data_IF_017122751922
#
_entry.id   IF_017122751922
#
_cell.length_a   1.000
_cell.length_b   1.000
_cell.length_c   1.000
_cell.angle_alpha   90.00
_cell.angle_beta   90.00
_cell.angle_gamma   90.00
#
_symmetry.space_group_name_H-M   'P 1'
#
loop_
_entity.id
_entity.type
_entity.pdbx_description
1 polymer ?
#
# COMPACT_ATOMS: atom_id res chain seq x y z
N UNK A 1 51.97 -7.64 -5.62
CA UNK A 1 50.49 -7.72 -6.18
C UNK A 1 49.64 -6.99 -4.89
N UNK A 2 48.87 -6.24 -5.42
CA UNK A 2 47.57 -5.20 -4.61
C UNK A 2 48.02 -4.22 -3.80
N UNK A 3 47.23 -2.96 -4.24
CA UNK A 3 47.55 -1.83 -3.98
C UNK A 3 47.38 -1.38 -1.94
N UNK A 4 48.09 -0.05 -2.44
CA UNK A 4 47.12 1.33 -1.74
C UNK A 4 47.18 2.41 -2.70
N UNK A 5 46.58 4.08 -2.44
CA UNK A 5 45.24 4.04 -1.66
C UNK A 5 44.99 5.37 -2.27
N UNK A 6 43.80 5.80 -2.97
CA UNK A 6 43.16 7.23 -3.66
C UNK A 6 42.97 8.10 -2.60
N UNK A 7 43.88 8.92 -2.52
CA UNK A 7 43.04 9.93 -1.58
C UNK A 7 43.91 11.37 -1.90
N UNK A 8 42.90 12.44 -1.82
CA UNK A 8 43.21 14.14 -2.16
C UNK A 8 43.04 14.52 -3.33
N UNK A 9 42.18 14.97 -3.65
CA UNK A 9 42.08 16.39 -3.42
C UNK A 9 42.55 17.72 -4.13
N UNK A 10 41.81 18.42 -5.25
CA UNK A 10 41.52 19.45 -5.54
C UNK A 10 42.17 20.24 -5.67
N UNK A 11 42.26 20.79 -6.69
CA UNK A 11 43.41 21.81 -6.94
C UNK A 11 42.68 22.82 -6.68
N UNK A 12 43.52 24.33 -5.99
CA UNK A 12 43.01 25.59 -5.52
C UNK A 12 43.90 26.73 -6.53
N UNK A 13 43.32 27.98 -6.57
CA UNK A 13 44.08 29.16 -6.15
C UNK A 13 44.43 29.39 -8.36
N UNK A 14 43.00 30.17 -8.45
CA UNK A 14 43.90 31.36 -9.40
C UNK A 14 43.59 32.57 -8.48
N UNK A 15 44.45 33.73 -8.15
CA UNK A 15 44.63 34.69 -7.87
C UNK A 15 43.84 35.73 -8.95
N UNK A 16 42.67 36.44 -8.45
CA UNK A 16 42.69 38.01 -7.41
C UNK A 16 43.38 39.33 -8.63
N UNK A 17 42.40 39.98 -9.24
CA UNK A 17 42.40 41.18 -9.40
C UNK A 17 41.37 41.74 -9.51
N UNK A 18 41.68 43.23 -8.91
CA UNK A 18 40.25 44.17 -8.59
C UNK A 18 39.90 45.07 -9.97
N UNK A 19 38.71 45.45 -10.68
CA UNK A 19 38.52 47.06 -10.13
C UNK A 19 37.17 47.34 -10.68
N UNK A 20 36.30 48.36 -9.52
CA UNK A 20 34.92 49.03 -10.24
C UNK A 20 35.77 50.56 -9.56
N UNK A 21 35.25 51.77 -10.75
CA UNK A 21 33.83 51.55 -10.30
C UNK A 21 32.96 52.63 -12.02
N UNK A 22 31.95 53.09 -11.66
CA UNK A 22 31.33 53.92 -12.35
C UNK A 22 30.07 54.44 -12.52
N UNK A 23 29.41 55.21 -11.81
CA UNK A 23 28.29 55.69 -11.95
C UNK A 23 27.67 57.34 -12.33
N UNK A 24 27.05 57.58 -13.39
CA UNK A 24 27.05 58.98 -13.74
C UNK A 24 25.71 59.39 -14.21
N UNK A 25 24.67 59.87 -13.65
CA UNK A 25 23.40 59.94 -14.23
C UNK A 25 23.30 61.80 -14.77
N UNK A 26 22.79 61.79 -16.31
CA UNK A 26 22.41 62.47 -16.94
C UNK A 26 21.31 62.78 -17.53
N UNK A 27 20.36 62.41 -17.23
CA UNK A 27 18.93 63.46 -17.19
C UNK A 27 18.77 64.37 -18.79
N UNK A 28 18.06 63.65 -19.08
CA UNK A 28 16.78 64.24 -20.18
C UNK A 28 16.48 64.21 -21.58
N UNK A 29 15.66 64.34 -22.46
CA UNK A 29 14.78 64.43 -23.41
C UNK A 29 14.08 63.19 -24.02
N UNK A 30 12.75 63.29 -23.32
CA UNK A 30 11.74 62.41 -24.12
C UNK A 30 10.71 63.60 -24.73
N UNK A 31 10.47 64.61 -26.00
CA UNK A 31 9.39 63.22 -26.72
C UNK A 31 9.13 63.51 -28.42
N UNK A 32 8.88 62.58 -29.12
CA UNK A 32 7.27 63.02 -29.43
C UNK A 32 7.36 61.73 -30.53
N UNK A 33 5.75 60.81 -30.27
CA UNK A 33 5.45 60.42 -31.58
C UNK A 33 5.91 59.73 -32.45
N UNK A 34 5.03 58.72 -32.69
CA UNK A 34 4.11 58.04 -33.78
C UNK A 34 4.06 56.59 -34.00
N UNK A 35 2.73 55.81 -33.48
CA UNK A 35 1.90 55.35 -34.04
C UNK A 35 1.16 54.26 -33.48
N UNK A 36 -0.11 54.61 -32.62
CA UNK A 36 -1.27 54.66 -33.09
C UNK A 36 -1.94 52.75 -33.58
N UNK A 37 -1.77 52.00 -33.16
CA UNK A 37 -3.00 51.65 -33.31
C UNK A 37 -3.32 50.51 -31.72
N UNK A 38 -4.32 50.51 -31.33
CA UNK A 38 -5.22 49.27 -30.21
C UNK A 38 -6.40 49.03 -31.31
N UNK A 39 -6.34 47.86 -31.55
CA UNK A 39 -7.47 47.10 -32.11
C UNK A 39 -7.51 45.67 -32.78
N UNK A 40 -8.42 45.08 -32.71
CA UNK A 40 -8.59 43.49 -33.39
C UNK A 40 -7.41 42.28 -32.85
N UNK A 41 -7.50 41.36 -32.96
CA UNK A 41 -8.97 40.52 -32.19
C UNK A 41 -8.88 38.80 -31.76
N UNK A 42 -9.16 38.78 -30.67
CA UNK A 42 -9.66 37.18 -30.87
C UNK A 42 -8.76 35.95 -30.87
N UNK A 43 -8.86 35.16 -29.83
CA UNK A 43 -8.73 33.79 -29.55
C UNK A 43 -7.45 32.80 -29.69
N UNK A 44 -7.12 33.01 -28.76
CA UNK A 44 -6.27 31.37 -28.49
C UNK A 44 -6.93 30.03 -28.64
N UNK A 45 -7.56 29.93 -29.92
CA UNK A 45 -8.03 28.29 -29.89
C UNK A 45 -7.19 27.54 -29.50
N UNK A 46 -6.19 27.06 -27.90
CA UNK A 46 -5.62 25.54 -27.91
C UNK A 46 -5.91 25.47 -26.15
N UNK A 47 -7.36 25.37 -25.98
CA UNK A 47 -7.76 24.54 -25.06
C UNK A 47 -8.86 23.15 -25.88
N UNK A 48 -7.98 22.38 -26.57
CA UNK A 48 -8.09 21.46 -26.56
C UNK A 48 -9.30 20.69 -26.24
N UNK A 49 -10.22 20.92 -26.40
CA UNK A 49 -11.41 20.51 -25.91
C UNK A 49 -11.39 18.36 -26.08
N UNK A 50 -11.00 18.02 -25.03
CA UNK A 50 -10.22 16.67 -25.73
C UNK A 50 -10.90 15.68 -24.83
N UNK A 51 -12.56 15.39 -25.64
CA UNK A 51 -13.38 14.00 -24.61
C UNK A 51 -12.54 12.62 -24.44
N UNK A 52 -10.98 12.69 -24.83
CA UNK A 52 -9.94 11.45 -24.81
C UNK A 52 -9.34 11.99 -23.41
N UNK A 53 -9.78 13.64 -23.19
CA UNK A 53 -8.95 13.65 -21.34
C UNK A 53 -10.04 13.46 -20.31
N UNK A 54 -11.54 13.44 -20.50
CA UNK A 54 -12.50 12.89 -19.09
C UNK A 54 -12.41 11.43 -19.38
N UNK A 55 -12.48 10.73 -20.75
CA UNK A 55 -12.13 9.02 -21.36
C UNK A 55 -11.06 8.94 -20.44
N UNK A 56 -9.83 9.47 -20.63
CA UNK A 56 -8.34 8.87 -20.34
C UNK A 56 -8.28 9.21 -18.34
N UNK A 57 -9.40 9.98 -17.99
CA UNK A 57 -9.40 10.31 -16.44
C UNK A 57 -10.05 8.85 -15.73
N UNK A 58 -11.09 8.59 -16.46
CA UNK A 58 -12.16 7.42 -16.36
C UNK A 58 -11.49 5.94 -16.14
N UNK A 59 -10.53 5.72 -17.72
CA UNK A 59 -9.47 4.65 -17.24
C UNK A 59 -8.85 5.02 -16.66
N UNK A 60 -8.13 5.91 -16.04
CA UNK A 60 -7.14 5.60 -15.31
C UNK A 60 -7.89 5.62 -13.58
N UNK A 61 -8.96 5.30 -13.39
CA UNK A 61 -9.27 5.15 -12.65
C UNK A 61 -9.53 3.84 -12.50
N UNK A 62 -10.38 3.03 -13.33
CA UNK A 62 -10.73 1.93 -13.59
C UNK A 62 -9.18 0.91 -13.26
N UNK A 63 -7.86 1.95 -13.75
CA UNK A 63 -6.65 1.24 -13.77
C UNK A 63 -6.50 0.88 -12.13
N UNK A 64 -6.82 2.05 -11.20
CA UNK A 64 -6.74 2.35 -10.63
C UNK A 64 -7.09 1.06 -9.05
N UNK A 65 -8.54 0.99 -9.59
CA UNK A 65 -9.16 -0.05 -9.05
C UNK A 65 -8.93 -1.26 -9.26
N UNK A 66 -8.33 -1.79 -10.75
CA UNK A 66 -7.41 -2.92 -11.00
C UNK A 66 -6.32 -3.30 -9.85
N UNK A 67 -5.65 -2.25 -10.07
CA UNK A 67 -4.27 -2.35 -8.68
C UNK A 67 -5.03 -2.68 -7.55
N UNK A 68 -6.13 -1.95 -7.00
CA UNK A 68 -6.66 -1.71 -5.58
C UNK A 68 -7.48 -3.83 -5.05
N UNK A 69 -7.31 -4.28 -6.31
CA UNK A 69 -8.30 -5.28 -6.40
C UNK A 69 -7.54 -6.63 -6.36
N UNK A 70 -6.38 -6.56 -7.45
CA UNK A 70 -4.99 -7.33 -6.99
C UNK A 70 -4.30 -7.15 -5.96
N UNK A 71 -4.12 -6.56 -5.25
CA UNK A 71 -3.43 -5.83 -4.16
C UNK A 71 -4.55 -6.58 -2.85
N UNK A 72 -5.57 -6.38 -3.27
CA UNK A 72 -6.78 -6.98 -1.97
C UNK A 72 -6.53 -8.53 -2.17
N UNK A 73 -6.52 -9.04 -2.90
CA UNK A 73 -6.38 -10.87 -3.59
C UNK A 73 -5.46 -11.07 -2.93
N UNK A 74 -4.23 -10.50 -3.39
CA UNK A 74 -2.86 -10.37 -2.97
C UNK A 74 -2.72 -10.83 -1.34
N UNK A 75 -3.35 -9.94 -0.21
CA UNK A 75 -2.98 -9.78 0.92
C UNK A 75 -4.41 -11.04 1.49
N UNK A 76 -5.54 -11.59 0.74
CA UNK A 76 -6.13 -12.54 1.41
C UNK A 76 -5.44 -13.72 1.31
N UNK A 77 -5.27 -14.19 -0.08
CA UNK A 77 -4.39 -15.20 -0.44
C UNK A 77 -3.28 -15.50 0.89
N UNK A 78 -2.63 -14.37 1.33
CA UNK A 78 -1.68 -14.12 2.28
C UNK A 78 -2.19 -14.75 3.69
N UNK A 79 -3.77 -14.08 4.03
CA UNK A 79 -3.68 -14.24 5.36
C UNK A 79 -4.43 -16.29 5.82
N UNK A 80 -5.51 -16.54 3.78
CA UNK A 80 -5.57 -17.77 3.97
C UNK A 80 -4.66 -18.99 4.12
N UNK A 81 -3.63 -18.90 3.31
CA UNK A 81 -2.04 -19.32 3.56
C UNK A 81 -1.70 -19.37 5.26
N UNK A 82 -2.22 -18.29 6.06
CA UNK A 82 -1.30 -18.02 7.50
C UNK A 82 -2.49 -18.92 8.23
N UNK A 83 -3.54 -18.75 7.82
CA UNK A 83 -4.45 -19.48 8.70
C UNK A 83 -4.43 -21.27 8.48
N UNK A 84 -4.42 -21.97 7.42
CA UNK A 84 -3.84 -23.32 7.08
C UNK A 84 -2.73 -23.75 7.69
N UNK A 85 -1.48 -22.82 7.47
CA UNK A 85 -0.08 -23.14 8.56
C UNK A 85 -0.89 -23.51 9.68
N UNK A 86 -1.15 -22.82 10.22
CA UNK A 86 -1.57 -22.63 11.69
C UNK A 86 -2.68 -23.85 12.41
N UNK A 87 -3.60 -23.79 10.94
CA UNK A 87 -4.53 -24.93 11.31
C UNK A 87 -3.27 -26.58 11.31
N UNK A 88 -2.76 -26.80 10.16
CA UNK A 88 -2.32 -27.68 9.84
C UNK A 88 -1.42 -28.10 11.25
N UNK A 89 -0.52 -26.92 12.12
CA UNK A 89 0.14 -26.88 13.18
C UNK A 89 -1.00 -27.62 14.79
N UNK A 90 -1.92 -27.17 14.61
CA UNK A 90 -2.87 -27.18 15.86
C UNK A 90 -3.64 -29.06 15.71
N UNK A 91 -3.92 -29.21 14.30
CA UNK A 91 -4.08 -30.37 13.68
C UNK A 91 -2.71 -31.43 14.32
N UNK A 92 -1.66 -31.76 14.03
CA UNK A 92 -0.84 -32.24 14.14
C UNK A 92 -0.22 -32.30 15.16
N UNK A 93 -0.80 -31.49 16.43
CA UNK A 93 -0.47 -31.63 17.75
C UNK A 93 -1.84 -32.28 18.36
N UNK A 94 -2.75 -32.11 18.00
CA UNK A 94 -3.88 -32.63 18.69
C UNK A 94 -3.96 -34.11 18.19
N UNK A 95 -3.13 -34.41 17.08
CA UNK A 95 -3.07 -36.08 16.63
C UNK A 95 -1.82 -36.31 17.51
N UNK A 96 -0.98 -35.91 18.01
CA UNK A 96 0.12 -36.07 18.69
C UNK A 96 -0.31 -36.31 20.66
N UNK A 97 -1.08 -35.38 20.80
CA UNK A 97 -1.80 -35.54 21.93
C UNK A 97 -2.74 -37.01 21.95
N UNK A 98 -2.93 -37.20 20.84
CA UNK A 98 -4.29 -38.48 21.09
C UNK A 98 -3.31 -39.72 20.73
N UNK A 99 -2.29 -39.83 20.21
CA UNK A 99 -1.70 -41.14 20.20
C UNK A 99 -0.92 -40.98 21.27
N UNK A 100 -0.40 -39.94 22.39
CA UNK A 100 0.43 -40.12 23.27
C UNK A 100 -0.57 -40.47 24.35
N UNK A 101 -1.86 -40.29 24.56
CA UNK A 101 -2.70 -40.11 25.97
C UNK A 101 -3.05 -41.76 25.55
N UNK A 102 -3.50 -42.14 23.88
CA UNK A 102 -3.58 -43.35 24.23
C UNK A 102 -3.03 -44.77 24.54
N UNK A 103 -1.46 -44.85 23.87
CA UNK A 103 -0.49 -45.41 24.48
C UNK A 103 0.01 -45.38 26.17
N UNK A 104 -0.14 -44.26 26.45
CA UNK A 104 -0.12 -43.99 28.01
C UNK A 104 -1.42 -44.66 28.80
N UNK A 105 -2.59 -44.36 28.24
CA UNK A 105 -3.77 -45.18 29.10
C UNK A 105 -3.70 -46.95 28.67
N UNK A 106 -3.48 -47.54 27.54
CA UNK A 106 -3.12 -49.00 27.37
C UNK A 106 -1.95 -49.30 27.96
N UNK A 107 -0.98 -48.54 28.67
CA UNK A 107 0.13 -48.97 29.41
C UNK A 107 -0.83 -49.08 30.73
N UNK A 108 -1.74 -47.84 31.18
CA UNK A 108 -2.14 -48.00 32.53
C UNK A 108 -3.14 -49.16 32.42
N UNK A 109 -3.76 -49.27 31.14
CA UNK A 109 -4.78 -50.48 32.03
C UNK A 109 -4.06 -52.30 31.82
N UNK A 110 -2.87 -51.66 31.23
CA UNK A 110 -2.31 -53.26 31.22
C UNK A 110 -1.25 -53.26 32.98
N UNK A 111 -0.93 -52.04 33.46
CA UNK A 111 -0.64 -52.17 34.56
C UNK A 111 -2.02 -52.70 36.06
N UNK A 112 -3.33 -52.70 35.45
CA UNK A 112 -4.43 -52.70 36.59
C UNK A 112 -4.42 -51.77 37.07
N UNK A 113 -4.41 -50.30 36.39
CA UNK A 113 -4.81 -49.04 36.95
C UNK A 113 -5.80 -48.34 35.75
N UNK A 114 -7.15 -48.65 35.40
CA UNK A 114 -7.87 -47.98 34.83
C UNK A 114 -8.47 -47.01 34.97
N UNK A 115 -8.38 -46.50 36.19
CA UNK A 115 -8.66 -45.36 36.86
C UNK A 115 -7.71 -43.77 35.96
N UNK A 116 -6.56 -44.59 36.10
CA UNK A 116 -5.78 -43.84 35.64
C UNK A 116 -5.48 -43.68 34.37
N UNK A 117 -6.04 -44.73 33.85
CA UNK A 117 -6.11 -44.42 32.23
C UNK A 117 -7.44 -43.74 31.73
N UNK A 118 -8.57 -43.59 32.06
CA UNK A 118 -9.51 -42.80 31.87
C UNK A 118 -9.34 -41.38 32.23
N UNK A 119 -8.28 -41.00 33.18
CA UNK A 119 -8.03 -39.89 33.96
C UNK A 119 -6.82 -38.81 32.86
N UNK A 120 -5.74 -39.89 31.60
CA UNK A 120 -4.93 -39.55 30.74
C UNK A 120 -5.39 -39.17 29.89
N UNK A 121 -7.17 -39.79 29.65
CA UNK A 121 -7.76 -39.61 27.84
C UNK A 121 -8.62 -38.51 28.31
N UNK A 122 -9.21 -38.48 29.56
CA UNK A 122 -9.83 -37.02 29.87
C UNK A 122 -8.74 -35.78 29.70
N UNK A 123 -8.10 -36.05 29.85
CA UNK A 123 -6.51 -34.82 30.21
C UNK A 123 -6.52 -34.54 28.65
N UNK A 124 -6.29 -35.46 27.60
CA UNK A 124 -6.04 -35.34 26.26
C UNK A 124 -7.10 -34.54 25.64
N UNK A 125 -8.42 -35.13 25.52
CA UNK A 125 -9.76 -34.55 25.08
C UNK A 125 -9.82 -33.25 26.10
N UNK A 126 -9.43 -33.12 26.92
CA UNK A 126 -9.28 -31.32 27.06
C UNK A 126 -8.54 -30.83 26.70
N UNK A 127 -7.14 -30.91 26.46
CA UNK A 127 -5.84 -30.59 26.13
C UNK A 127 -6.42 -30.19 24.11
N UNK A 128 -7.09 -31.28 23.56
CA UNK A 128 -7.56 -31.04 22.40
C UNK A 128 -8.43 -30.19 21.97
N UNK A 129 -9.72 -30.20 22.79
CA UNK A 129 -10.54 -29.01 22.61
C UNK A 129 -10.13 -27.78 23.31
N UNK A 130 -8.64 -27.39 24.01
CA UNK A 130 -8.33 -25.96 24.31
C UNK A 130 -7.44 -25.75 22.50
N UNK A 131 -7.22 -26.81 21.75
CA UNK A 131 -6.55 -26.38 20.58
C UNK A 131 -7.27 -26.14 19.37
N UNK A 132 -8.57 -26.37 19.69
CA UNK A 132 -9.75 -25.98 18.63
C UNK A 132 -10.02 -24.99 18.77
N UNK A 133 -10.30 -24.76 20.24
CA UNK A 133 -10.84 -22.74 20.44
C UNK A 133 -9.68 -22.00 20.11
N UNK A 134 -8.87 -22.57 20.19
CA UNK A 134 -7.38 -21.52 19.43
C UNK A 134 -7.04 -21.30 18.12
N UNK A 135 -7.62 -22.50 17.82
CA UNK A 135 -7.80 -22.72 16.18
C UNK A 135 -9.04 -21.74 15.67
N UNK A 136 -10.73 -21.80 16.20
CA UNK A 136 -11.56 -21.01 16.03
C UNK A 136 -11.01 -19.69 16.25
N UNK A 137 -10.15 -18.99 17.61
CA UNK A 137 -9.93 -17.90 18.15
C UNK A 137 -8.81 -16.89 16.90
N UNK A 138 -8.21 -17.61 16.37
CA UNK A 138 -7.15 -17.68 15.10
C UNK A 138 -7.91 -17.41 14.09
N UNK A 139 -9.20 -18.21 13.74
CA UNK A 139 -9.83 -17.48 12.39
C UNK A 139 -10.63 -16.38 12.40
N UNK A 140 -11.29 -16.64 13.96
CA UNK A 140 -12.09 -15.15 13.86
C UNK A 140 -11.01 -13.93 13.68
N UNK A 141 -10.05 -13.68 14.06
CA UNK A 141 -8.91 -12.88 14.49
C UNK A 141 -8.23 -12.75 12.65
N UNK A 142 -8.22 -13.73 11.89
CA UNK A 142 -7.94 -13.69 10.30
C UNK A 142 -9.16 -13.28 9.26
N UNK A 143 -10.77 -13.21 9.53
CA UNK A 143 -11.39 -12.90 9.28
C UNK A 143 -11.66 -11.44 9.86
N UNK A 144 -11.32 -10.99 10.80
CA UNK A 144 -11.76 -9.84 11.19
C UNK A 144 -10.67 -8.80 10.87
N UNK A 145 -9.47 -9.39 10.47
CA UNK A 145 -8.61 -8.73 9.40
C UNK A 145 -8.58 -8.40 8.44
N UNK A 146 -9.90 -9.92 7.41
CA UNK A 146 -9.93 -9.66 6.28
C UNK A 146 -10.72 -8.63 6.12
N UNK A 147 -11.91 -8.51 6.78
CA UNK A 147 -12.99 -7.10 6.56
C UNK A 147 -12.50 -6.33 6.99
N UNK A 148 -11.45 -6.30 8.02
CA UNK A 148 -10.37 -4.94 8.16
C UNK A 148 -9.95 -4.30 6.71
N UNK A 149 -9.56 -4.91 6.07
CA UNK A 149 -8.68 -5.10 4.78
C UNK A 149 -9.92 -4.60 3.30
N UNK A 150 -10.80 -5.48 3.36
CA UNK A 150 -11.59 -5.00 2.12
C UNK A 150 -12.68 -3.53 2.80
N UNK A 151 -12.98 -3.15 4.16
CA UNK A 151 -13.24 -1.74 3.97
C UNK A 151 -12.22 -0.92 3.93
N UNK A 152 -10.80 -0.89 4.06
CA UNK A 152 -9.44 0.01 3.54
C UNK A 152 -9.86 -0.02 1.83
N UNK A 153 -9.91 -1.52 1.30
CA UNK A 153 -10.34 -1.18 -0.45
C UNK A 153 -11.22 -0.30 -0.90
N UNK A 154 -12.63 -1.01 0.23
CA UNK A 154 -13.61 -0.18 -0.32
C UNK A 154 -13.83 1.20 -0.45
N UNK A 155 -12.78 1.86 0.90
CA UNK A 155 -13.27 3.33 0.67
C UNK A 155 -12.00 3.66 0.05
N UNK A 156 -10.99 3.45 -0.36
CA UNK A 156 -9.83 3.59 -1.75
C UNK A 156 -10.55 3.83 -2.77
N UNK A 157 -11.38 2.48 -3.17
CA UNK A 157 -11.93 2.40 -4.51
C UNK A 157 -13.00 3.63 -4.61
N UNK A 158 -14.10 4.24 -3.39
CA UNK A 158 -14.98 5.11 -3.24
C UNK A 158 -14.34 5.96 -3.54
N UNK A 159 -13.35 6.76 -3.14
CA UNK A 159 -12.69 7.96 -2.84
C UNK A 159 -11.71 8.19 -4.41
N UNK A 160 -11.16 7.15 -4.62
CA UNK A 160 -11.09 7.10 -6.69
C UNK A 160 -11.65 7.52 -7.56
N UNK A 161 -13.04 6.73 -7.01
CA UNK A 161 -13.96 6.80 -8.00
C UNK A 161 -14.63 9.24 -8.05
N UNK A 162 -15.15 9.09 -6.75
CA UNK A 162 -15.13 10.51 -6.47
C UNK A 162 -14.80 11.51 -6.99
N UNK A 163 -13.10 11.12 -6.55
CA UNK A 163 -12.21 12.00 -7.76
C UNK A 163 -12.10 12.17 -8.75
N UNK A 164 -12.14 10.84 -9.71
CA UNK A 164 -12.24 11.11 -10.68
C UNK A 164 -13.83 11.48 -11.48
N UNK A 165 -14.57 11.36 -10.79
CA UNK A 165 -15.97 12.50 -11.09
C UNK A 165 -16.07 13.56 -11.11
N UNK A 166 -15.56 14.10 -9.83
CA UNK A 166 -15.41 15.32 -9.48
C UNK A 166 -14.21 16.57 -10.94
N UNK A 167 -13.53 15.20 -11.39
CA UNK A 167 -12.36 15.96 -12.43
C UNK A 167 -12.96 15.76 -13.73
N UNK A 168 -14.08 15.17 -14.01
CA UNK A 168 -15.03 14.68 -15.11
C UNK A 168 -15.90 15.85 -15.43
N UNK A 169 -16.67 16.04 -13.98
CA UNK A 169 -17.29 17.23 -14.26
C UNK A 169 -16.74 18.87 -13.89
N UNK A 170 -15.37 19.05 -13.42
CA UNK A 170 -15.08 20.37 -13.81
C UNK A 170 -14.42 20.60 -15.31
N UNK A 171 -13.86 19.38 -15.88
CA UNK A 171 -13.85 19.36 -17.03
C UNK A 171 -14.99 19.54 -18.18
N UNK A 172 -16.00 18.86 -17.80
CA UNK A 172 -17.20 19.55 -18.71
C UNK A 172 -17.89 21.04 -18.30
N UNK A 173 -17.87 21.54 -16.99
CA UNK A 173 -18.34 22.81 -16.78
C UNK A 173 -17.37 23.76 -17.57
N UNK A 174 -15.98 23.36 -17.12
CA UNK A 174 -15.49 24.42 -18.09
C UNK A 174 -15.97 24.83 -19.70
N UNK A 175 -16.85 23.68 -20.17
CA UNK A 175 -16.97 23.84 -21.62
C UNK A 175 -18.52 24.35 -21.40
N UNK A 176 -19.01 24.70 -20.72
CA UNK A 176 -20.08 25.45 -20.91
C UNK A 176 -19.86 27.19 -20.27
N UNK A 177 -19.01 27.29 -19.95
CA UNK A 177 -18.17 28.95 -19.78
C UNK A 177 -17.42 29.32 -21.08
#
# INVERSE_FOLDING_TARGET
MSSPDQSAARTASGTDEKEEPMPDFKRLLIPITILGLVWVNATAPWANDDPDRARRLRERGDRIEEQLDRKGDRRERKLDRKGDKIERRLDRKAEHIEHKAEHAAERAREAGKPAKADKIEDRAKRRVRDLERKGDKIDRKLDLRGKRQNRKLDRAGDRAQHKADQRADRAARKKEE
#
